data_IF_195968877683
#
_entry.id   IF_195968877683
#
_cell.length_a   1.000
_cell.length_b   1.000
_cell.length_c   1.000
_cell.angle_alpha   90.00
_cell.angle_beta   90.00
_cell.angle_gamma   90.00
#
_symmetry.space_group_name_H-M   'P 1'
#
loop_
_entity.id
_entity.type
_entity.pdbx_description
1 polymer ?
#
# COMPACT_ATOMS: atom_id res chain seq x y z
N UNK A 1 -34.48 -30.51 62.95
CA UNK A 1 -35.54 -28.97 63.32
C UNK A 1 -33.91 -28.11 62.52
N UNK A 2 -34.14 -27.54 61.28
CA UNK A 2 -32.74 -27.09 61.08
C UNK A 2 -33.11 -25.56 61.51
N UNK A 3 -31.44 -25.22 61.95
CA UNK A 3 -31.26 -23.90 62.34
C UNK A 3 -31.86 -22.79 61.58
N UNK A 4 -32.47 -21.24 62.11
CA UNK A 4 -32.79 -20.29 61.26
C UNK A 4 -32.03 -19.85 61.42
N UNK A 5 -30.78 -19.48 61.52
CA UNK A 5 -29.27 -18.69 61.46
C UNK A 5 -28.85 -19.60 60.14
N UNK A 6 -28.81 -21.05 59.91
CA UNK A 6 -28.01 -21.65 58.66
C UNK A 6 -29.16 -20.91 57.60
N UNK A 7 -30.27 -21.03 57.60
CA UNK A 7 -31.29 -20.84 57.00
C UNK A 7 -30.85 -19.46 56.45
N UNK A 8 -31.05 -18.46 57.12
CA UNK A 8 -30.48 -17.01 56.78
C UNK A 8 -28.98 -16.90 56.31
N UNK A 9 -28.11 -17.41 56.84
CA UNK A 9 -26.67 -17.68 55.71
C UNK A 9 -26.52 -18.01 54.47
N UNK A 10 -27.39 -18.94 54.34
CA UNK A 10 -27.69 -19.69 53.00
C UNK A 10 -28.46 -18.25 52.00
N UNK A 11 -29.09 -17.74 52.45
CA UNK A 11 -30.18 -16.84 51.79
C UNK A 11 -29.16 -16.13 51.33
N UNK A 12 -29.00 -15.41 52.34
CA UNK A 12 -27.72 -14.32 52.01
C UNK A 12 -26.47 -14.71 51.08
N UNK A 13 -25.89 -15.87 51.76
CA UNK A 13 -24.98 -16.29 50.33
C UNK A 13 -25.54 -16.64 48.78
N UNK A 14 -27.04 -16.46 48.82
CA UNK A 14 -27.36 -17.06 47.40
C UNK A 14 -27.65 -15.17 47.08
N UNK A 15 -28.30 -14.31 47.61
CA UNK A 15 -28.33 -12.93 47.34
C UNK A 15 -26.77 -12.44 46.41
N UNK A 16 -26.10 -12.94 47.65
CA UNK A 16 -24.72 -12.37 47.16
C UNK A 16 -24.21 -12.77 45.65
N UNK A 17 -24.56 -14.33 45.54
CA UNK A 17 -23.71 -14.83 44.00
C UNK A 17 -25.34 -14.46 42.83
N UNK A 18 -26.07 -14.32 43.09
CA UNK A 18 -27.33 -13.49 42.19
C UNK A 18 -26.75 -12.09 42.01
N UNK A 19 -26.03 -11.06 42.69
CA UNK A 19 -25.15 -10.34 42.31
C UNK A 19 -24.09 -10.17 41.87
N UNK A 20 -23.60 -10.97 41.82
CA UNK A 20 -22.26 -11.60 41.39
C UNK A 20 -22.82 -12.42 39.72
N UNK A 21 -23.58 -13.06 39.47
CA UNK A 21 -23.68 -13.24 38.42
C UNK A 21 -24.24 -12.08 37.56
N UNK A 22 -25.07 -11.31 38.05
CA UNK A 22 -25.74 -10.10 37.34
C UNK A 22 -23.90 -9.24 37.05
N UNK A 23 -23.47 -8.79 38.24
CA UNK A 23 -22.06 -8.25 37.29
C UNK A 23 -21.60 -8.67 36.48
N UNK A 24 -21.24 -10.07 36.60
CA UNK A 24 -20.58 -10.73 35.20
C UNK A 24 -21.22 -10.96 33.73
N UNK A 25 -22.80 -11.11 33.70
CA UNK A 25 -23.71 -10.92 32.79
C UNK A 25 -23.47 -9.44 32.15
N UNK A 26 -22.85 -8.30 32.78
CA UNK A 26 -23.07 -6.82 32.73
C UNK A 26 -22.25 -7.04 32.08
N UNK A 27 -20.70 -7.39 32.28
CA UNK A 27 -19.30 -7.32 31.63
C UNK A 27 -19.42 -8.34 30.70
N UNK A 28 -19.97 -9.33 30.86
CA UNK A 28 -19.97 -10.24 29.61
C UNK A 28 -20.61 -9.60 28.69
N UNK A 29 -21.70 -8.95 28.68
CA UNK A 29 -22.65 -7.95 27.37
C UNK A 29 -22.15 -7.26 27.38
N UNK A 30 -20.39 -6.39 27.52
CA UNK A 30 -20.07 -4.95 27.58
C UNK A 30 -19.17 -5.90 25.97
N UNK A 31 -18.01 -7.05 26.70
CA UNK A 31 -17.08 -7.35 26.12
C UNK A 31 -17.71 -8.14 25.01
N UNK A 32 -18.54 -8.46 24.54
CA UNK A 32 -19.28 -8.74 23.30
C UNK A 32 -20.02 -7.71 22.38
N UNK A 33 -20.26 -6.04 23.20
CA UNK A 33 -20.38 -4.99 22.79
C UNK A 33 -19.22 -5.10 21.72
N UNK A 34 -18.02 -4.92 22.39
CA UNK A 34 -16.78 -4.55 22.11
C UNK A 34 -16.19 -5.54 20.54
N UNK A 35 -16.50 -6.55 20.87
CA UNK A 35 -16.01 -7.35 19.70
C UNK A 35 -16.65 -7.27 18.54
N UNK A 36 -18.19 -6.92 18.43
CA UNK A 36 -19.33 -7.06 17.49
C UNK A 36 -18.79 -5.40 16.52
N UNK A 37 -17.88 -4.53 17.46
CA UNK A 37 -17.57 -3.28 17.07
C UNK A 37 -15.95 -3.35 16.37
N UNK A 38 -15.38 -4.47 17.23
CA UNK A 38 -14.33 -4.51 16.31
C UNK A 38 -14.33 -5.67 15.05
N UNK A 39 -15.11 -6.55 15.39
CA UNK A 39 -15.65 -7.25 13.81
C UNK A 39 -16.16 -6.28 12.69
N UNK A 40 -16.65 -5.58 13.09
CA UNK A 40 -17.23 -4.69 11.84
C UNK A 40 -15.82 -3.68 11.39
N UNK A 41 -15.02 -3.20 12.49
CA UNK A 41 -13.91 -2.70 12.07
C UNK A 41 -13.03 -3.47 10.94
N UNK A 42 -12.62 -4.87 11.60
CA UNK A 42 -12.39 -5.68 10.50
C UNK A 42 -12.67 -5.81 9.26
N UNK A 43 -14.09 -6.14 8.95
CA UNK A 43 -14.74 -5.98 7.81
C UNK A 43 -14.51 -5.19 7.26
N UNK A 44 -14.37 -4.08 7.70
CA UNK A 44 -14.22 -2.01 6.98
C UNK A 44 -12.68 -2.50 6.56
N UNK A 45 -11.39 -2.76 6.78
CA UNK A 45 -9.90 -2.77 7.08
C UNK A 45 -9.71 -3.60 5.39
N UNK A 46 -10.94 -5.17 5.74
CA UNK A 46 -10.73 -6.21 4.83
C UNK A 46 -11.15 -5.86 3.27
N UNK A 47 -11.97 -5.16 3.60
CA UNK A 47 -13.08 -4.61 2.12
C UNK A 47 -12.06 -3.13 1.42
N UNK A 48 -11.40 -2.44 2.46
CA UNK A 48 -10.65 -1.02 2.04
C UNK A 48 -9.07 -1.89 1.45
N UNK A 49 -8.84 -2.73 1.85
CA UNK A 49 -7.68 -4.16 1.58
C UNK A 49 -7.36 -4.63 -0.13
N UNK A 50 -9.29 -4.88 -0.34
CA UNK A 50 -9.41 -5.89 -1.24
C UNK A 50 -9.88 -4.56 -2.03
N UNK A 51 -10.56 -3.43 -2.30
CA UNK A 51 -10.71 -2.11 -2.82
C UNK A 51 -9.15 -1.52 -3.14
N UNK A 52 -7.96 -1.61 -2.45
CA UNK A 52 -6.49 -1.35 -2.80
C UNK A 52 -6.33 -2.38 -3.90
N UNK A 53 -6.27 -3.34 -3.60
CA UNK A 53 -5.69 -4.64 -4.55
C UNK A 53 -6.42 -4.83 -5.91
N UNK A 54 -7.69 -3.88 -5.94
CA UNK A 54 -8.33 -3.89 -7.32
C UNK A 54 -8.13 -3.06 -7.82
N UNK A 55 -7.77 -1.70 -7.13
CA UNK A 55 -7.48 -0.57 -7.52
C UNK A 55 -6.47 -0.42 -8.04
N UNK A 56 -4.86 -1.53 -7.33
CA UNK A 56 -3.80 -1.51 -7.94
C UNK A 56 -3.68 -2.76 -9.12
N UNK A 57 -4.69 -3.36 -9.23
CA UNK A 57 -4.84 -4.61 -10.48
C UNK A 57 -5.34 -3.42 -11.35
N UNK A 58 -6.68 -3.12 -11.40
CA UNK A 58 -7.34 -2.02 -12.38
C UNK A 58 -5.85 -0.69 -12.74
N UNK A 59 -5.21 -0.22 -11.88
CA UNK A 59 -4.41 0.31 -12.02
C UNK A 59 -3.16 0.09 -12.62
N UNK A 60 -2.87 -1.41 -12.95
CA UNK A 60 -2.32 -2.50 -13.51
C UNK A 60 -0.77 -1.50 -13.48
N UNK A 61 0.30 -1.98 -13.15
CA UNK A 61 1.88 -2.06 -13.96
C UNK A 61 1.37 -3.42 -14.72
N UNK A 62 1.36 -2.80 -16.21
CA UNK A 62 1.09 -3.42 -17.36
C UNK A 62 2.07 -4.85 -17.36
N UNK A 63 1.60 -6.02 -16.69
CA UNK A 63 3.01 -7.12 -17.09
C UNK A 63 2.19 -7.64 -18.47
N UNK A 64 3.52 -6.73 -19.06
CA UNK A 64 3.43 -7.61 -20.41
C UNK A 64 4.07 -8.46 -20.39
N UNK A 65 2.94 -9.42 -21.44
CA UNK A 65 3.23 -11.03 -21.68
C UNK A 65 4.00 -10.61 -23.05
N UNK A 66 5.48 -11.39 -23.03
CA UNK A 66 6.21 -11.59 -24.57
C UNK A 66 6.57 -13.16 -24.15
N UNK A 67 5.77 -13.76 -25.58
CA UNK A 67 5.71 -15.28 -25.96
C UNK A 67 5.37 -16.27 -24.36
N UNK A 68 4.09 -15.20 -23.32
CA UNK A 68 3.61 -16.56 -22.82
C UNK A 68 4.10 -16.18 -21.34
N UNK A 69 5.04 -15.52 -21.03
CA UNK A 69 5.54 -15.10 -19.72
C UNK A 69 5.51 -13.98 -19.55
N UNK A 70 5.08 -14.15 -17.88
CA UNK A 70 4.60 -12.83 -17.45
C UNK A 70 6.24 -12.23 -16.99
N UNK A 71 6.79 -10.89 -17.98
CA UNK A 71 7.52 -10.55 -17.64
C UNK A 71 7.11 -9.15 -16.92
N UNK A 72 7.96 -8.47 -15.95
CA UNK A 72 7.84 -7.31 -15.37
C UNK A 72 8.06 -6.23 -16.13
N UNK A 73 7.45 -4.88 -16.41
CA UNK A 73 7.29 -3.94 -17.40
C UNK A 73 8.87 -3.39 -17.33
N UNK A 74 9.46 -3.23 -16.98
CA UNK A 74 10.36 -2.24 -16.28
C UNK A 74 11.38 -3.12 -15.28
N UNK A 75 12.45 -4.00 -15.60
CA UNK A 75 13.05 -5.73 -15.13
C UNK A 75 14.10 -4.31 -14.27
N UNK A 76 14.39 -5.19 -13.22
CA UNK A 76 15.59 -4.16 -12.35
C UNK A 76 16.80 -4.36 -12.90
N UNK A 77 17.55 -3.42 -12.75
CA UNK A 77 18.99 -3.42 -12.75
C UNK A 77 19.77 -4.40 -12.66
N UNK A 78 20.53 -4.63 -13.34
CA UNK A 78 21.83 -6.13 -12.71
C UNK A 78 22.87 -5.80 -13.64
N UNK A 79 24.04 -6.35 -13.25
CA UNK A 79 25.16 -6.24 -14.03
C UNK A 79 24.89 -6.95 -15.83
N UNK A 80 25.30 -7.09 -16.74
CA UNK A 80 25.09 -7.42 -18.33
C UNK A 80 23.52 -6.93 -19.02
N UNK A 81 22.42 -6.41 -18.07
CA UNK A 81 21.45 -6.61 -18.85
C UNK A 81 21.34 -4.70 -19.49
N UNK A 82 21.08 -4.74 -20.36
CA UNK A 82 21.17 -3.39 -21.20
C UNK A 82 19.81 -3.33 -21.23
N UNK A 83 19.84 -1.61 -21.48
CA UNK A 83 18.60 -0.78 -22.09
C UNK A 83 17.65 -1.29 -23.15
N UNK A 84 18.14 -2.24 -24.14
CA UNK A 84 17.69 -2.54 -25.14
C UNK A 84 16.60 -3.67 -24.61
N UNK A 85 16.17 -4.15 -23.01
CA UNK A 85 15.49 -4.96 -22.44
C UNK A 85 14.06 -4.40 -21.95
N UNK A 86 14.44 -2.64 -22.03
CA UNK A 86 13.00 -1.81 -21.38
C UNK A 86 12.41 -1.91 -22.84
N UNK A 87 10.81 -1.45 -22.25
CA UNK A 87 10.28 -1.18 -23.98
C UNK A 87 10.28 0.29 -24.33
N UNK A 88 10.56 0.71 -25.43
CA UNK A 88 11.25 1.83 -26.37
C UNK A 88 10.69 3.10 -25.54
N UNK A 89 9.53 2.84 -24.76
CA UNK A 89 9.19 4.86 -23.86
C UNK A 89 9.75 4.74 -23.15
N UNK A 90 10.34 3.42 -21.99
CA UNK A 90 11.23 3.63 -21.48
C UNK A 90 12.51 4.07 -21.30
N UNK A 91 13.42 3.07 -22.73
CA UNK A 91 14.42 3.72 -23.46
C UNK A 91 14.91 4.76 -23.96
N UNK A 92 13.92 5.71 -24.56
CA UNK A 92 13.70 6.77 -24.85
C UNK A 92 13.95 7.94 -23.71
N UNK A 93 13.14 7.64 -22.37
CA UNK A 93 13.02 8.50 -20.97
C UNK A 93 14.52 8.12 -20.55
N UNK A 94 15.04 6.99 -20.59
CA UNK A 94 16.41 7.05 -20.18
C UNK A 94 17.26 7.56 -20.99
N UNK A 95 17.80 7.54 -21.88
CA UNK A 95 18.07 8.39 -23.01
C UNK A 95 18.18 9.97 -23.40
N UNK A 96 17.22 10.42 -22.47
CA UNK A 96 17.03 11.65 -22.77
C UNK A 96 17.49 12.34 -21.35
N UNK A 97 17.86 11.73 -19.87
CA UNK A 97 18.37 11.52 -19.16
C UNK A 97 19.81 11.53 -18.86
N UNK A 98 20.24 10.83 -19.66
CA UNK A 98 21.95 10.29 -20.17
C UNK A 98 22.02 11.43 -20.95
N UNK A 99 21.90 12.07 -21.77
CA UNK A 99 22.05 13.34 -22.95
C UNK A 99 22.36 14.33 -22.26
N UNK A 100 21.98 14.63 -20.87
CA UNK A 100 21.84 15.96 -19.92
C UNK A 100 23.14 16.10 -19.32
N UNK A 101 23.65 14.49 -19.16
CA UNK A 101 25.22 15.41 -18.66
C UNK A 101 25.52 15.46 -17.30
N UNK A 102 23.89 15.50 -16.43
CA UNK A 102 23.95 15.79 -14.97
C UNK A 102 22.67 15.71 -14.12
N UNK A 103 22.37 16.12 -13.34
CA UNK A 103 20.66 16.10 -12.54
C UNK A 103 19.85 16.80 -13.19
N UNK A 104 18.61 16.31 -13.66
CA UNK A 104 17.47 16.71 -14.36
C UNK A 104 16.31 16.55 -14.43
N UNK A 105 15.44 18.02 -14.28
CA UNK A 105 14.29 18.02 -13.31
C UNK A 105 13.34 16.62 -14.65
N UNK A 106 12.09 16.46 -14.21
CA UNK A 106 10.84 15.83 -14.69
C UNK A 106 10.75 16.65 -15.78
N UNK A 107 10.34 17.97 -15.51
CA UNK A 107 9.78 19.23 -16.59
C UNK A 107 10.78 19.31 -17.72
N UNK A 108 12.12 19.12 -17.88
CA UNK A 108 13.85 19.18 -18.62
C UNK A 108 13.31 17.73 -19.52
N UNK A 109 13.38 16.86 -19.01
CA UNK A 109 12.85 15.68 -19.77
C UNK A 109 11.77 15.86 -20.26
N UNK A 110 10.78 16.68 -19.73
CA UNK A 110 9.26 16.62 -20.78
C UNK A 110 9.68 17.32 -21.86
N UNK A 111 10.52 18.70 -21.83
CA UNK A 111 11.07 19.19 -22.77
C UNK A 111 12.12 18.33 -24.02
N UNK A 112 12.54 17.72 -23.42
CA UNK A 112 13.43 17.08 -24.63
C UNK A 112 12.25 15.96 -25.56
N UNK A 113 11.06 15.04 -24.69
CA UNK A 113 10.35 14.33 -24.73
C UNK A 113 9.59 14.98 -26.44
N UNK A 114 9.04 16.43 -25.96
CA UNK A 114 8.38 17.17 -26.72
C UNK A 114 6.66 16.91 -26.24
N UNK A 115 6.97 17.14 -24.68
CA UNK A 115 5.73 16.96 -24.08
C UNK A 115 5.42 18.35 -23.78
N UNK A 116 3.85 18.50 -23.92
CA UNK A 116 3.49 20.07 -23.22
C UNK A 116 3.54 20.42 -21.69
N UNK A 117 4.66 20.79 -21.23
CA UNK A 117 5.03 20.97 -20.11
C UNK A 117 4.53 22.29 -19.20
N UNK A 118 3.57 22.94 -19.79
CA UNK A 118 2.50 24.24 -20.00
C UNK A 118 1.57 23.51 -18.60
N UNK A 119 1.03 22.23 -18.80
CA UNK A 119 0.02 21.77 -17.95
C UNK A 119 0.81 20.70 -17.13
N UNK A 120 0.59 20.79 -16.10
CA UNK A 120 0.95 20.39 -14.70
C UNK A 120 0.39 18.70 -14.59
N UNK A 121 -1.08 18.63 -14.94
CA UNK A 121 -1.05 17.18 -15.23
C UNK A 121 -0.58 16.16 -16.54
N UNK A 122 0.67 16.88 -17.41
CA UNK A 122 1.17 16.18 -18.39
C UNK A 122 2.19 15.66 -17.80
N UNK A 123 2.63 16.44 -16.83
CA UNK A 123 4.32 15.79 -16.32
C UNK A 123 3.89 14.89 -15.35
N UNK A 124 2.69 14.71 -14.78
CA UNK A 124 2.25 13.16 -13.99
C UNK A 124 2.67 11.75 -14.23
N UNK A 125 1.90 11.63 -15.92
CA UNK A 125 2.73 10.29 -16.37
C UNK A 125 3.63 9.54 -16.60
N UNK A 126 4.89 11.33 -16.79
CA UNK A 126 6.32 11.13 -17.20
C UNK A 126 7.00 10.87 -15.54
N UNK A 127 6.62 11.40 -14.70
CA UNK A 127 6.91 11.52 -13.24
C UNK A 127 7.36 10.01 -12.27
N UNK A 128 5.99 9.53 -13.09
CA UNK A 128 5.30 8.22 -12.50
C UNK A 128 6.88 7.10 -13.08
N UNK A 129 6.88 7.26 -14.69
CA UNK A 129 7.80 6.13 -15.46
C UNK A 129 9.24 6.51 -15.22
N UNK A 130 10.24 7.82 -14.23
CA UNK A 130 10.76 8.44 -13.87
C UNK A 130 11.22 7.62 -12.63
N UNK A 131 10.43 7.94 -11.86
CA UNK A 131 10.08 6.77 -10.25
C UNK A 131 10.56 5.69 -10.58
N UNK A 132 9.90 4.72 -11.13
CA UNK A 132 9.63 3.57 -11.61
C UNK A 132 11.09 3.02 -12.25
N UNK A 133 11.69 3.99 -13.23
CA UNK A 133 13.48 3.89 -13.30
C UNK A 133 14.03 3.93 -12.25
N UNK A 134 13.69 4.89 -11.15
CA UNK A 134 15.18 5.05 -10.25
C UNK A 134 14.36 3.87 -9.14
N UNK A 135 13.38 3.67 -9.01
CA UNK A 135 12.68 2.57 -7.96
C UNK A 135 13.36 1.27 -8.42
N UNK A 136 13.55 0.97 -9.74
CA UNK A 136 14.36 -0.52 -10.70
C UNK A 136 16.30 -0.38 -10.98
N UNK A 137 16.66 0.30 -10.19
CA UNK A 137 18.29 1.15 -10.13
C UNK A 137 18.47 1.62 -11.54
N UNK A 138 17.71 2.07 -12.72
CA UNK A 138 18.28 2.62 -14.06
C UNK A 138 18.61 3.91 -13.54
N UNK A 139 17.90 4.46 -13.14
CA UNK A 139 18.34 5.96 -12.80
C UNK A 139 18.38 5.98 -11.01
N UNK A 140 19.29 6.98 -11.16
CA UNK A 140 19.30 7.81 -9.38
C UNK A 140 18.21 8.76 -9.61
N UNK A 141 17.56 8.70 -8.72
CA UNK A 141 16.68 10.17 -7.70
C UNK A 141 16.88 10.54 -7.11
N UNK A 142 17.24 11.94 -6.42
CA UNK A 142 17.55 12.67 -5.39
C UNK A 142 17.14 13.43 -4.72
N UNK A 143 17.47 13.58 -3.60
CA UNK A 143 16.76 14.67 -2.71
C UNK A 143 15.37 15.54 -3.37
N UNK A 144 16.38 16.75 -4.28
CA UNK A 144 15.79 17.41 -4.73
C UNK A 144 15.08 17.57 -5.87
N UNK A 145 15.04 16.35 -6.27
CA UNK A 145 13.62 15.64 -7.18
C UNK A 145 14.26 15.17 -8.31
N UNK A 146 15.71 15.68 -8.54
CA UNK A 146 16.32 15.61 -10.22
C UNK A 146 16.46 13.91 -10.24
N UNK A 147 16.56 13.89 -11.55
CA UNK A 147 17.27 12.21 -11.52
C UNK A 147 18.32 12.26 -12.65
N UNK A 148 19.58 11.32 -12.15
CA UNK A 148 20.16 11.11 -12.89
C UNK A 148 20.49 9.65 -13.85
N UNK A 149 21.31 9.52 -14.84
CA UNK A 149 21.84 8.52 -15.50
C UNK A 149 22.56 7.78 -14.41
N UNK A 150 22.69 6.55 -13.98
CA UNK A 150 23.69 5.22 -12.86
C UNK A 150 24.29 4.75 -13.94
N UNK A 151 25.35 5.17 -14.24
CA UNK A 151 26.54 4.35 -14.64
C UNK A 151 26.78 2.47 -15.42
#
# INVERSE_FOLDING_TARGET
MTDPEVLERIAARRAELDGLEEQLAKQLAEVRAERDELAVAERVLQRMTEQIADERAEAGSPIVQVAGRAVRLVPDRAPGVEDGVLPAEYQRILAAVRQAAGPVATRQIGEVLGLDTGVRGKLEPLRGKLTKLADRGWLHKRPDGKFTARP
#
